data_IF_116495606629
#
_entry.id   IF_116495606629
#
_cell.length_a   1.000
_cell.length_b   1.000
_cell.length_c   1.000
_cell.angle_alpha   90.00
_cell.angle_beta   90.00
_cell.angle_gamma   90.00
#
_symmetry.space_group_name_H-M   'P 1'
#
loop_
_entity.id
_entity.type
_entity.pdbx_description
1 polymer ?
#
# COMPACT_ATOMS: atom_id res chain seq x y z
N UNK A 1 26.19 1.66 -8.36
CA UNK A 1 24.72 1.24 -7.82
C UNK A 1 24.16 0.06 -8.50
N UNK A 2 23.63 -0.89 -7.73
CA UNK A 2 23.19 -1.86 -8.23
C UNK A 2 21.59 -1.82 -8.53
N UNK A 3 20.98 -1.01 -9.57
CA UNK A 3 19.67 -1.25 -9.60
C UNK A 3 18.91 -2.30 -9.85
N UNK A 4 19.48 -3.30 -9.85
CA UNK A 4 18.39 -4.46 -9.71
C UNK A 4 17.22 -4.16 -8.36
N UNK A 5 17.78 -3.76 -7.11
CA UNK A 5 16.93 -3.45 -6.09
C UNK A 5 15.43 -2.81 -6.46
N UNK A 6 15.42 -1.79 -7.38
CA UNK A 6 14.52 -0.94 -7.94
C UNK A 6 13.56 -1.87 -8.89
N UNK A 7 14.03 -2.77 -9.65
CA UNK A 7 13.26 -3.59 -10.70
C UNK A 7 12.55 -4.69 -9.36
N UNK A 8 13.36 -4.71 -8.78
CA UNK A 8 12.28 -5.86 -7.27
C UNK A 8 11.37 -5.60 -6.32
N UNK A 9 11.61 -3.90 -6.71
CA UNK A 9 10.55 -2.95 -5.79
C UNK A 9 9.78 -2.72 -6.44
N UNK A 10 9.67 -2.29 -7.73
CA UNK A 10 8.48 -1.79 -8.33
C UNK A 10 7.19 -2.45 -8.43
N UNK A 11 7.31 -3.97 -8.25
CA UNK A 11 5.94 -4.38 -8.29
C UNK A 11 5.39 -4.63 -6.75
N UNK A 12 5.68 -4.55 -6.19
CA UNK A 12 5.45 -4.11 -4.27
C UNK A 12 4.96 -2.78 -4.49
N UNK A 13 6.25 -1.90 -4.84
CA UNK A 13 5.00 -0.22 -4.38
C UNK A 13 4.01 -0.59 -5.49
N UNK A 14 3.79 -0.82 -6.67
CA UNK A 14 2.26 -0.85 -7.68
C UNK A 14 1.23 -1.44 -6.96
N UNK A 15 1.80 -2.74 -6.47
CA UNK A 15 0.28 -3.70 -5.53
C UNK A 15 0.29 -2.75 -4.49
N UNK A 16 1.01 -2.20 -3.50
CA UNK A 16 0.67 -0.88 -2.32
C UNK A 16 -0.11 0.17 -2.61
N UNK A 17 0.45 0.50 -3.85
CA UNK A 17 -0.62 2.03 -4.51
C UNK A 17 -1.79 1.27 -4.61
N UNK A 18 -1.75 0.32 -5.68
CA UNK A 18 -3.33 -0.50 -5.82
C UNK A 18 -4.12 -0.17 -4.98
N UNK A 19 -3.61 -1.27 -3.82
CA UNK A 19 -4.46 -1.73 -2.30
C UNK A 19 -4.96 -0.04 -1.72
N UNK A 20 -3.77 0.60 -1.70
CA UNK A 20 -4.24 1.98 -0.92
C UNK A 20 -5.26 2.44 -1.91
N UNK A 21 -5.41 2.58 -3.12
CA UNK A 21 -6.38 3.55 -3.87
C UNK A 21 -7.41 2.87 -3.73
N UNK A 22 -7.85 1.77 -3.69
CA UNK A 22 -8.84 0.76 -3.90
C UNK A 22 -9.84 0.65 -2.28
N UNK A 23 -9.01 0.76 -1.49
CA UNK A 23 -9.26 0.19 0.16
C UNK A 23 -9.00 1.46 0.78
N UNK A 24 -8.27 1.99 0.88
CA UNK A 24 -7.63 2.74 2.05
C UNK A 24 -8.88 3.82 2.97
N UNK A 25 -9.82 4.15 2.37
CA UNK A 25 -11.03 4.57 2.77
C UNK A 25 -11.75 3.80 3.97
N UNK A 26 -12.07 2.58 3.19
CA UNK A 26 -12.57 1.31 4.06
C UNK A 26 -11.80 1.03 5.25
N UNK A 27 -10.66 1.36 5.59
CA UNK A 27 -9.58 0.55 5.62
C UNK A 27 -8.83 1.71 7.33
N UNK A 28 -9.08 3.10 6.43
CA UNK A 28 -9.21 3.99 7.44
C UNK A 28 -10.38 3.85 8.77
N UNK A 29 -11.85 4.09 8.04
CA UNK A 29 -13.22 4.01 8.91
C UNK A 29 -13.30 2.86 9.78
N UNK A 30 -12.37 1.45 9.24
CA UNK A 30 -12.60 0.90 9.99
C UNK A 30 -12.04 0.60 11.31
N UNK A 31 -10.38 1.34 10.90
CA UNK A 31 -9.47 1.92 12.22
C UNK A 31 -10.06 2.93 13.27
N UNK A 32 -10.77 3.63 12.66
CA UNK A 32 -11.74 4.37 13.20
C UNK A 32 -12.81 4.04 14.44
N UNK A 33 -13.44 2.65 13.78
CA UNK A 33 -14.33 2.26 14.21
C UNK A 33 -13.87 1.31 15.48
N UNK A 34 -12.72 0.72 15.33
CA UNK A 34 -11.48 -0.31 16.36
C UNK A 34 -11.25 0.85 17.29
N UNK A 35 -10.84 1.83 17.03
CA UNK A 35 -10.30 3.03 18.33
C UNK A 35 -11.20 3.19 18.77
N UNK A 36 -12.83 3.93 18.58
CA UNK A 36 -13.71 4.30 19.46
C UNK A 36 -14.66 3.40 20.19
#
# INVERSE_FOLDING_TARGET
MDGRIFVVFIPVFGAALWVVYNIGRVALQQLKKATR
#
